data_IF_454448964025
#
_entry.id   IF_454448964025
#
_cell.length_a   1.000
_cell.length_b   1.000
_cell.length_c   1.000
_cell.angle_alpha   90.00
_cell.angle_beta   90.00
_cell.angle_gamma   90.00
#
_symmetry.space_group_name_H-M   'P 1'
#
loop_
_entity.id
_entity.type
_entity.pdbx_description
1 polymer ?
#
# COMPACT_ATOMS: atom_id res chain seq x y z
N UNK A 1 2.52 13.05 3.92
CA UNK A 1 3.44 11.80 4.56
C UNK A 1 5.00 11.76 4.87
N UNK A 2 5.71 11.64 5.54
CA UNK A 2 6.75 11.79 5.41
C UNK A 2 7.49 11.26 4.49
N UNK A 3 8.91 11.47 3.53
CA UNK A 3 9.53 10.91 2.40
C UNK A 3 10.11 9.55 2.54
N UNK A 4 10.64 9.77 4.32
CA UNK A 4 11.15 8.44 4.69
C UNK A 4 9.78 7.42 5.00
N UNK A 5 8.78 7.57 5.27
CA UNK A 5 7.97 6.49 5.38
C UNK A 5 7.63 6.28 4.54
N UNK A 6 7.53 6.97 3.28
CA UNK A 6 6.64 6.55 1.71
C UNK A 6 7.97 5.95 1.06
N UNK A 7 9.16 6.02 1.44
CA UNK A 7 10.58 4.79 0.86
C UNK A 7 10.05 4.05 1.89
N UNK A 8 9.78 3.62 2.96
CA UNK A 8 9.51 2.30 4.10
C UNK A 8 8.71 1.96 3.11
N UNK A 9 7.35 2.12 2.89
CA UNK A 9 5.83 1.55 2.52
C UNK A 9 6.64 0.88 0.94
N UNK A 10 6.87 1.86 0.14
CA UNK A 10 7.41 1.22 -1.33
C UNK A 10 8.15 0.30 -0.97
N UNK A 11 9.43 0.02 -0.31
CA UNK A 11 10.09 -1.32 -0.21
C UNK A 11 9.77 -2.61 0.07
N UNK A 12 8.58 -2.20 0.95
CA UNK A 12 7.57 -3.27 1.46
C UNK A 12 6.93 -3.77 0.49
N UNK A 13 6.30 -3.23 -0.91
CA UNK A 13 5.32 -3.67 -1.61
C UNK A 13 6.26 -3.86 -1.99
N UNK A 14 7.00 -4.16 -3.19
CA UNK A 14 7.73 -4.15 -4.51
C UNK A 14 8.15 -5.87 -4.30
N UNK A 15 8.67 -6.22 -3.27
CA UNK A 15 8.63 -7.95 -3.45
C UNK A 15 7.49 -8.44 -3.41
N UNK A 16 6.31 -8.60 -2.25
CA UNK A 16 4.93 -8.90 -2.40
C UNK A 16 4.42 -8.56 -3.96
N UNK A 17 4.31 -7.69 -4.76
CA UNK A 17 4.58 -7.34 -5.90
C UNK A 17 4.45 -8.29 -7.08
N UNK A 18 5.97 -8.81 -6.45
CA UNK A 18 6.81 -9.74 -7.78
C UNK A 18 6.32 -11.14 -7.38
N UNK A 19 5.79 -11.92 -6.32
CA UNK A 19 5.15 -12.68 -5.99
C UNK A 19 3.74 -13.55 -6.25
N UNK A 20 2.97 -11.82 -7.08
CA UNK A 20 1.49 -12.32 -7.08
C UNK A 20 1.49 -13.68 -7.97
N UNK A 21 2.20 -13.43 -8.73
CA UNK A 21 2.18 -14.89 -10.04
C UNK A 21 1.40 -14.86 -10.58
N UNK A 22 0.85 -16.23 -11.08
CA UNK A 22 -0.34 -16.07 -12.46
C UNK A 22 -1.50 -15.08 -12.01
N UNK A 23 -1.83 -14.81 -10.65
CA UNK A 23 -3.16 -14.05 -10.44
C UNK A 23 -2.63 -12.42 -10.60
N UNK A 24 -1.57 -12.41 -10.74
CA UNK A 24 -0.70 -10.83 -11.25
C UNK A 24 -1.77 -9.78 -12.39
N UNK A 25 -1.96 -10.48 -13.57
CA UNK A 25 -2.92 -10.23 -14.22
C UNK A 25 -4.73 -9.39 -13.99
N UNK A 26 -4.99 -10.53 -12.96
CA UNK A 26 -6.37 -9.77 -12.11
C UNK A 26 -6.15 -8.78 -11.20
N UNK A 27 -5.13 -8.90 -10.70
CA UNK A 27 -4.38 -7.61 -9.99
C UNK A 27 -4.21 -6.23 -10.25
N UNK A 28 -3.33 -6.44 -11.62
CA UNK A 28 -3.37 -5.45 -12.23
C UNK A 28 -4.77 -4.59 -12.86
N UNK A 29 -5.68 -5.50 -13.62
CA UNK A 29 -6.87 -4.92 -13.98
C UNK A 29 -7.58 -4.34 -12.69
N UNK A 30 -7.66 -4.42 -11.64
CA UNK A 30 -8.46 -4.05 -10.55
C UNK A 30 -7.42 -2.93 -10.01
N UNK A 31 -6.17 -3.13 -10.20
CA UNK A 31 -5.40 -2.02 -9.76
C UNK A 31 -5.89 -0.65 -10.68
N UNK A 32 -5.58 -0.37 -12.46
CA UNK A 32 -6.05 0.22 -13.07
C UNK A 32 -7.14 1.03 -12.93
N UNK A 33 -9.02 -0.03 -12.64
CA UNK A 33 -9.89 0.04 -12.25
C UNK A 33 -10.00 1.44 -11.51
N UNK A 34 -9.34 1.33 -10.13
CA UNK A 34 -9.05 2.53 -9.35
C UNK A 34 -7.99 3.38 -9.16
N UNK A 35 -7.26 3.42 -10.24
CA UNK A 35 -5.95 3.89 -10.56
C UNK A 35 -6.28 5.31 -11.38
N UNK A 36 -7.06 4.98 -12.49
CA UNK A 36 -7.96 5.61 -13.64
C UNK A 36 -9.35 6.01 -13.37
N UNK A 37 -9.67 7.24 -13.61
CA UNK A 37 -10.83 7.96 -13.69
C UNK A 37 -11.97 6.92 -14.86
N UNK A 38 -11.16 6.70 -15.68
CA UNK A 38 -11.56 5.49 -17.22
C UNK A 38 -12.09 4.57 -16.54
N UNK A 39 -13.37 4.00 -16.45
CA UNK A 39 -14.00 2.46 -16.41
C UNK A 39 -12.95 1.60 -17.98
N UNK A 40 -11.95 0.96 -17.71
CA UNK A 40 -11.04 -0.23 -18.39
C UNK A 40 -12.32 -1.78 -18.48
N UNK A 41 -12.62 -2.05 -19.89
CA UNK A 41 -13.03 -3.23 -20.50
C UNK A 41 -11.77 -4.02 -20.09
N UNK A 42 -12.37 -5.32 -19.32
CA UNK A 42 -11.07 -6.24 -19.05
C UNK A 42 -11.72 -7.74 -19.59
N UNK A 43 -10.70 -8.18 -20.54
CA UNK A 43 -11.00 -9.32 -21.06
C UNK A 43 -11.39 -10.61 -20.22
N UNK A 44 -12.32 -10.57 -20.54
CA UNK A 44 -13.90 -11.80 -19.64
C UNK A 44 -12.83 -13.13 -20.22
N UNK A 45 -13.35 -14.27 -19.48
CA UNK A 45 -13.06 -15.63 -19.64
C UNK A 45 -14.78 -16.05 -20.42
N UNK A 46 -14.35 -16.58 -21.49
CA UNK A 46 -15.38 -17.20 -22.62
C UNK A 46 -15.99 -17.86 -21.57
N UNK A 47 -17.84 -17.93 -22.37
CA UNK A 47 -18.46 -18.95 -21.85
C UNK A 47 -18.47 -20.39 -20.86
N UNK A 48 -17.20 -20.73 -21.37
CA UNK A 48 -16.92 -22.07 -21.02
C UNK A 48 -15.55 -21.87 -19.48
N UNK A 49 -15.49 -20.52 -19.08
CA UNK A 49 -14.71 -20.04 -17.91
C UNK A 49 -13.24 -19.83 -18.05
N UNK A 50 -12.61 -19.62 -19.50
CA UNK A 50 -11.55 -20.30 -19.81
C UNK A 50 -11.04 -18.58 -20.62
N UNK A 51 -9.89 -18.21 -20.17
CA UNK A 51 -9.74 -16.97 -20.56
C UNK A 51 -9.10 -16.99 -22.09
N UNK A 52 -10.26 -15.73 -22.94
CA UNK A 52 -10.17 -15.68 -24.19
C UNK A 52 -8.81 -15.20 -24.70
N UNK A 53 -7.89 -16.27 -25.48
CA UNK A 53 -6.68 -15.78 -25.53
C UNK A 53 -6.81 -15.07 -27.22
N UNK A 54 -5.65 -14.20 -27.39
CA UNK A 54 -5.72 -12.96 -28.40
C UNK A 54 -6.47 -11.82 -28.33
N UNK A 55 -7.39 -11.39 -27.18
CA UNK A 55 -7.98 -10.10 -26.72
C UNK A 55 -7.18 -9.25 -26.03
N UNK A 56 -6.71 -8.30 -26.29
CA UNK A 56 -6.69 -7.10 -25.08
C UNK A 56 -6.65 -7.44 -23.53
N UNK A 57 -5.81 -7.42 -22.97
CA UNK A 57 -6.06 -7.64 -21.27
C UNK A 57 -7.04 -6.69 -21.20
N UNK A 58 -6.81 -5.39 -21.35
CA UNK A 58 -8.24 -4.40 -21.03
C UNK A 58 -8.07 -3.33 -22.17
N UNK A 59 -9.37 -2.60 -22.24
CA UNK A 59 -8.84 -1.75 -22.90
C UNK A 59 -10.00 -0.67 -22.55
N UNK A 60 -10.29 0.71 -22.63
CA UNK A 60 -11.08 1.85 -22.39
C UNK A 60 -12.34 1.16 -23.61
N UNK A 61 -13.91 1.88 -23.26
CA UNK A 61 -14.99 1.73 -24.11
C UNK A 61 -14.49 2.28 -25.90
N UNK A 62 -13.64 3.33 -25.24
CA UNK A 62 -13.38 4.23 -26.92
C UNK A 62 -11.93 3.95 -27.54
N UNK A 63 -11.63 2.60 -27.16
CA UNK A 63 -10.07 2.08 -27.84
C UNK A 63 -9.10 3.00 -26.94
N UNK A 64 -9.45 4.24 -26.45
CA UNK A 64 -8.17 5.11 -26.39
C UNK A 64 -7.04 4.98 -25.62
N UNK A 65 -7.34 4.17 -24.30
CA UNK A 65 -6.92 3.63 -23.54
C UNK A 65 -6.72 2.07 -23.50
N UNK A 66 -5.27 1.15 -23.80
CA UNK A 66 -5.07 -0.14 -23.19
C UNK A 66 -4.09 -0.07 -22.51
N UNK A 67 -4.31 -1.43 -21.89
CA UNK A 67 -3.85 -1.96 -20.95
C UNK A 67 -3.09 -3.49 -21.43
N UNK A 68 -1.90 -3.89 -21.04
CA UNK A 68 -1.06 -5.28 -21.28
C UNK A 68 -0.36 -5.60 -19.43
N UNK A 69 -0.54 -6.80 -19.18
CA UNK A 69 -0.07 -6.90 -17.69
C UNK A 69 0.77 -8.61 -17.71
N UNK A 70 1.26 -8.00 -17.29
CA UNK A 70 2.78 -9.61 -17.36
C UNK A 70 3.56 -9.87 -16.04
N UNK A 71 3.27 -11.11 -15.58
CA UNK A 71 4.18 -11.59 -14.70
C UNK A 71 5.31 -12.09 -14.84
N UNK A 72 5.95 -12.23 -16.33
CA UNK A 72 6.84 -13.01 -17.15
C UNK A 72 8.56 -11.88 -15.83
N UNK A 73 8.85 -13.20 -15.28
CA UNK A 73 10.31 -12.90 -14.69
C UNK A 73 11.48 -12.12 -15.39
N UNK A 74 11.47 -12.55 -16.90
CA UNK A 74 12.48 -12.27 -18.12
C UNK A 74 11.60 -10.64 -18.62
N UNK A 75 10.55 -10.22 -18.36
CA UNK A 75 10.23 -8.71 -18.88
C UNK A 75 10.91 -7.56 -19.41
N UNK A 76 11.49 -7.42 -18.29
CA UNK A 76 12.87 -5.87 -18.37
C UNK A 76 14.30 -6.80 -18.63
N UNK A 77 14.59 -7.94 -19.88
CA UNK A 77 15.09 -8.13 -20.49
C UNK A 77 16.08 -7.17 -21.26
N UNK A 78 17.07 -7.32 -21.66
CA UNK A 78 17.73 -6.42 -22.54
C UNK A 78 16.63 -6.45 -23.71
N UNK A 79 16.61 -5.20 -24.34
CA UNK A 79 15.67 -5.28 -25.42
C UNK A 79 13.82 -5.65 -25.83
N UNK A 80 13.57 -6.05 -24.79
CA UNK A 80 12.10 -6.19 -23.57
C UNK A 80 11.29 -6.59 -24.71
N UNK A 81 11.51 -8.03 -25.59
CA UNK A 81 10.82 -8.88 -26.70
C UNK A 81 9.41 -8.64 -26.34
N UNK A 82 8.91 -9.41 -24.97
CA UNK A 82 7.80 -9.27 -23.97
C UNK A 82 6.73 -7.81 -24.37
N UNK A 83 8.09 -6.74 -24.19
CA UNK A 83 6.76 -5.63 -24.21
C UNK A 83 6.84 -5.07 -25.58
N UNK A 84 8.06 -5.42 -26.44
CA UNK A 84 7.72 -5.04 -28.02
C UNK A 84 6.59 -6.18 -28.43
N UNK A 85 6.27 -7.40 -28.06
CA UNK A 85 5.37 -7.93 -28.69
C UNK A 85 3.75 -7.57 -27.75
N UNK A 86 3.68 -7.38 -26.90
CA UNK A 86 2.42 -6.54 -26.07
C UNK A 86 2.12 -4.92 -26.80
N UNK A 87 3.51 -4.46 -27.23
CA UNK A 87 2.97 -3.08 -27.69
C UNK A 87 2.40 -3.39 -29.04
N UNK A 88 2.92 -4.14 -29.83
CA UNK A 88 2.30 -4.56 -31.20
C UNK A 88 0.98 -5.23 -31.19
N UNK A 89 1.09 -6.15 -30.39
CA UNK A 89 -0.32 -6.89 -29.69
C UNK A 89 -1.51 -5.75 -29.69
N UNK A 90 -0.89 -4.85 -28.70
CA UNK A 90 -1.87 -3.63 -28.46
C UNK A 90 -2.60 -2.82 -29.76
N UNK A 91 -1.29 -2.17 -30.29
CA UNK A 91 -1.99 -1.72 -31.66
C UNK A 91 -2.52 -2.27 -32.72
N UNK A 92 -2.62 -3.18 -32.70
CA UNK A 92 -3.23 -4.26 -33.65
C UNK A 92 -4.28 -4.23 -33.53
N UNK A 93 -4.97 -4.80 -32.38
CA UNK A 93 -6.00 -5.02 -31.51
C UNK A 93 -7.12 -3.23 -31.53
N UNK A 94 -6.12 -2.45 -30.79
CA UNK A 94 -6.89 -0.88 -31.12
C UNK A 94 -5.85 -0.13 -31.78
N UNK A 95 -5.95 0.38 -33.19
CA UNK A 95 -5.00 1.07 -33.62
C UNK A 95 -5.34 2.38 -33.43
N UNK A 96 -6.52 2.48 -32.34
CA UNK A 96 -6.73 4.61 -31.72
C UNK A 96 -6.44 4.66 -30.70
N UNK A 97 -5.60 3.61 -29.80
CA UNK A 97 -4.75 3.75 -28.85
C UNK A 97 -4.26 5.49 -28.64
N UNK A 98 -4.64 6.24 -27.93
CA UNK A 98 -3.41 7.47 -27.34
C UNK A 98 -2.89 7.49 -26.47
N UNK A 99 -2.90 6.33 -25.64
CA UNK A 99 -2.49 5.48 -24.54
C UNK A 99 -1.99 4.22 -24.43
N UNK A 100 -1.04 3.68 -24.42
CA UNK A 100 -0.70 1.81 -23.77
C UNK A 100 0.22 1.79 -22.75
N UNK A 101 -0.18 1.05 -21.83
CA UNK A 101 -0.15 1.02 -20.79
C UNK A 101 0.26 -0.58 -20.45
N UNK A 102 1.74 -0.52 -20.69
CA UNK A 102 2.43 -1.93 -19.82
C UNK A 102 2.44 -2.53 -18.56
N UNK A 103 2.32 -3.44 -18.09
CA UNK A 103 2.40 -3.48 -16.59
C UNK A 103 2.76 -4.67 -16.50
N UNK A 104 3.78 -5.16 -15.64
CA UNK A 104 4.73 -6.23 -14.92
C UNK A 104 5.02 -5.63 -13.45
N UNK A 105 4.69 -7.44 -13.12
CA UNK A 105 4.61 -8.08 -11.58
C UNK A 105 6.18 -7.76 -11.47
N UNK A 106 7.37 -7.49 -12.48
CA UNK A 106 8.66 -7.55 -11.95
C UNK A 106 9.37 -5.88 -11.62
N UNK A 107 10.57 -6.30 -11.01
CA UNK A 107 11.32 -4.82 -10.61
C UNK A 107 11.89 -4.07 -11.95
N UNK A 108 11.35 -3.25 -12.06
CA UNK A 108 11.67 -2.23 -13.13
C UNK A 108 13.23 -2.04 -13.14
N UNK A 109 14.10 -1.81 -14.61
CA UNK A 109 15.17 -1.56 -14.70
C UNK A 109 15.52 -0.39 -15.83
N UNK A 110 15.92 0.60 -14.98
CA UNK A 110 15.36 1.89 -15.49
C UNK A 110 15.86 1.85 -16.68
N UNK A 111 17.53 1.76 -17.13
CA UNK A 111 17.82 1.65 -18.82
C UNK A 111 17.50 0.83 -19.44
N UNK A 112 16.91 0.01 -18.69
CA UNK A 112 16.66 -0.93 -20.07
C UNK A 112 15.22 -0.29 -20.49
N UNK A 113 14.50 0.24 -19.65
CA UNK A 113 13.18 0.33 -19.65
C UNK A 113 13.22 2.04 -20.58
N UNK A 114 14.42 2.98 -20.37
CA UNK A 114 14.72 4.14 -21.29
C UNK A 114 15.24 4.17 -22.61
N UNK A 115 15.98 3.13 -22.46
CA UNK A 115 16.77 2.59 -23.94
C UNK A 115 14.77 2.08 -25.00
N UNK A 116 14.66 1.10 -24.18
CA UNK A 116 12.96 0.32 -24.83
C UNK A 116 12.05 1.43 -25.42
N UNK A 117 11.78 2.67 -24.72
CA UNK A 117 11.14 4.09 -24.48
C UNK A 117 11.44 4.93 -25.97
N UNK A 118 12.70 4.77 -25.63
CA UNK A 118 13.13 5.98 -26.52
C UNK A 118 12.73 4.88 -28.28
N UNK A 119 13.23 3.70 -28.12
CA UNK A 119 13.07 3.04 -29.48
C UNK A 119 11.88 2.83 -30.05
N UNK A 120 10.83 2.65 -28.82
CA UNK A 120 9.51 2.19 -29.47
C UNK A 120 8.61 4.06 -29.42
N UNK A 121 8.83 4.72 -29.19
CA UNK A 121 8.68 5.95 -29.15
C UNK A 121 9.23 6.79 -30.76
N UNK A 122 10.44 6.27 -31.11
CA UNK A 122 10.79 6.90 -32.51
C UNK A 122 10.38 6.00 -33.80
N UNK A 123 9.29 5.10 -33.13
CA UNK A 123 8.44 4.40 -34.17
C UNK A 123 7.15 5.26 -34.84
N UNK A 124 6.85 5.12 -36.51
CA UNK A 124 5.81 5.62 -37.07
C UNK A 124 4.73 5.56 -36.68
N UNK A 125 4.89 4.03 -36.17
CA UNK A 125 3.43 3.44 -35.44
C UNK A 125 2.96 4.30 -34.19
N UNK A 126 3.66 5.05 -33.44
CA UNK A 126 3.75 5.45 -31.85
C UNK A 126 3.24 7.27 -31.75
N UNK A 127 3.58 7.29 -33.58
CA UNK A 127 3.39 8.96 -33.41
C UNK A 127 1.67 9.43 -33.04
N UNK A 128 1.89 10.19 -31.87
CA UNK A 128 1.32 11.15 -31.42
C UNK A 128 0.27 10.02 -30.15
N UNK A 129 0.91 8.96 -30.04
CA UNK A 129 0.47 8.24 -28.92
C UNK A 129 1.32 8.20 -27.99
N UNK A 130 0.87 7.68 -26.79
CA UNK A 130 1.93 7.72 -25.63
C UNK A 130 2.14 6.34 -25.06
N UNK A 131 3.21 5.94 -24.46
CA UNK A 131 3.70 4.65 -23.95
C UNK A 131 4.18 4.53 -22.31
N UNK A 132 3.75 3.72 -21.05
CA UNK A 132 4.01 4.24 -19.95
C UNK A 132 4.21 2.69 -20.00
N UNK A 133 5.43 2.14 -19.27
CA UNK A 133 6.16 0.73 -18.94
C UNK A 133 5.89 1.21 -17.44
N UNK A 134 5.57 0.39 -16.57
CA UNK A 134 5.57 0.42 -15.02
C UNK A 134 5.68 -1.21 -14.41
N UNK A 135 6.96 -1.47 -13.55
CA UNK A 135 7.32 -2.52 -12.89
C UNK A 135 6.34 -2.25 -11.60
N UNK A 136 6.95 -3.15 -10.54
CA UNK A 136 6.68 -3.32 -9.16
C UNK A 136 6.97 -1.70 -9.04
N UNK A 137 7.61 -1.03 -8.62
CA UNK A 137 8.73 -0.10 -8.16
C UNK A 137 7.80 1.23 -8.47
N UNK A 138 7.18 1.20 -9.62
CA UNK A 138 5.85 2.41 -9.96
C UNK A 138 4.35 2.28 -9.34
N UNK A 139 3.99 0.39 -9.43
CA UNK A 139 2.86 0.25 -8.77
C UNK A 139 3.06 0.10 -7.43
N UNK A 140 3.88 -0.07 -6.79
CA UNK A 140 4.02 0.76 -5.30
C UNK A 140 4.14 1.76 -4.86
N UNK A 141 5.08 2.84 -6.03
CA UNK A 141 4.73 4.09 -5.72
C UNK A 141 2.84 4.47 -6.15
N UNK A 142 2.53 4.13 -6.98
CA UNK A 142 0.69 4.42 -6.96
C UNK A 142 0.04 4.17 -5.84
N UNK A 143 0.38 2.91 -5.43
CA UNK A 143 -0.25 1.98 -3.81
C UNK A 143 -0.55 3.20 -2.99
N UNK A 144 0.97 3.71 -2.36
CA UNK A 144 0.94 4.14 -1.44
C UNK A 144 0.78 5.59 -1.24
N UNK A 145 0.72 6.22 -3.23
CA UNK A 145 0.14 7.61 -2.68
C UNK A 145 -1.25 7.65 -3.16
N UNK A 146 -2.04 7.02 -3.50
CA UNK A 146 -3.52 6.94 -3.90
C UNK A 146 -4.07 6.05 -3.12
N UNK A 147 -3.79 4.79 -2.57
CA UNK A 147 -4.70 3.61 -2.17
C UNK A 147 -4.22 3.58 -0.80
N UNK A 148 -3.69 4.13 -0.35
CA UNK A 148 -3.60 3.93 1.50
C UNK A 148 -4.52 4.90 2.42
N UNK A 149 -5.27 5.27 1.21
CA UNK A 149 -6.71 5.85 2.27
C UNK A 149 -7.94 5.98 1.04
N UNK A 150 -8.29 4.96 0.36
CA UNK A 150 -9.21 4.18 -0.18
C UNK A 150 -9.31 2.94 0.34
N UNK A 151 -10.80 2.82 0.63
CA UNK A 151 -11.07 1.75 1.84
C UNK A 151 -11.39 0.61 1.04
N UNK A 152 -12.58 1.13 -0.26
CA UNK A 152 -12.47 0.61 -1.40
C UNK A 152 -11.46 -0.08 -2.71
N UNK A 153 -10.64 0.72 -2.44
CA UNK A 153 -9.40 -0.01 -3.46
C UNK A 153 -8.50 -1.01 -2.15
N UNK A 154 -8.32 -0.73 -1.46
CA UNK A 154 -7.77 -1.73 -0.24
C UNK A 154 -8.22 -3.03 0.14
N UNK A 155 -9.21 -2.82 -0.10
CA UNK A 155 -10.45 -4.00 -0.33
C UNK A 155 -10.02 -4.87 -1.21
N UNK A 156 -10.16 -4.51 -2.40
CA UNK A 156 -10.22 -5.09 -3.57
C UNK A 156 -8.84 -5.53 -3.98
N UNK A 157 -7.49 -4.67 -3.56
CA UNK A 157 -6.65 -5.44 -3.62
C UNK A 157 -5.55 -6.44 -2.58
N UNK A 158 -6.10 -6.15 -1.40
CA UNK A 158 -5.44 -7.33 -0.49
C UNK A 158 -5.98 -8.41 -0.62
N UNK A 159 -6.86 -8.94 -1.45
CA UNK A 159 -6.60 -10.06 -1.78
C UNK A 159 -5.55 -11.18 -2.42
N UNK A 160 -4.88 -9.73 -3.32
CA UNK A 160 -4.09 -10.05 -4.15
C UNK A 160 -2.40 -9.65 -2.88
N UNK A 161 -2.57 -8.70 -2.46
CA UNK A 161 -1.03 -7.81 -1.73
C UNK A 161 -2.00 -7.96 -0.40
N UNK A 162 -1.80 -9.22 0.49
CA UNK A 162 -2.22 -8.69 1.84
C UNK A 162 -1.06 -7.76 2.95
N UNK A 163 0.08 -7.61 2.53
CA UNK A 163 0.38 -6.48 2.94
C UNK A 163 -0.12 -5.29 2.81
N UNK A 164 -1.04 -4.87 1.83
CA UNK A 164 -1.44 -3.90 1.43
C UNK A 164 -2.17 -3.53 2.48
N UNK A 165 -3.16 -4.53 3.12
CA UNK A 165 -4.00 -4.29 4.67
C UNK A 165 -2.76 -3.81 5.62
N UNK A 166 -2.03 -4.91 5.86
CA UNK A 166 -1.17 -4.73 7.33
C UNK A 166 -0.88 -3.05 7.46
N UNK A 167 -0.47 -2.36 5.90
CA UNK A 167 0.32 -1.09 5.76
C UNK A 167 -0.49 0.02 6.03
N UNK A 168 -2.24 -0.04 5.44
CA UNK A 168 -3.69 0.56 5.63
C UNK A 168 -3.76 0.49 7.31
N UNK A 169 -3.86 -0.72 7.86
CA UNK A 169 -4.12 -0.62 9.64
C UNK A 169 -3.26 0.37 10.05
N UNK A 170 -2.01 -0.15 10.14
CA UNK A 170 -0.54 1.19 10.28
C UNK A 170 -0.73 2.39 10.21
N UNK A 171 -0.80 2.49 9.11
CA UNK A 171 -1.20 4.39 8.55
C UNK A 171 -2.82 4.57 9.34
N UNK A 172 -3.68 3.79 9.39
CA UNK A 172 -4.99 3.81 10.50
C UNK A 172 -4.98 4.46 11.47
N UNK A 173 -3.91 3.33 12.48
CA UNK A 173 -3.71 4.01 13.60
C UNK A 173 -2.70 4.75 13.80
N UNK A 174 -1.42 5.06 12.82
CA UNK A 174 -0.69 6.34 12.95
C UNK A 174 -1.89 7.73 13.12
N UNK A 175 -3.10 7.87 12.51
CA UNK A 175 -3.76 8.54 12.90
C UNK A 175 -4.91 8.98 14.41
N UNK A 176 -4.84 7.71 14.86
CA UNK A 176 -5.53 7.80 15.60
C UNK A 176 -4.60 8.65 17.03
N UNK A 177 -3.44 8.58 16.98
CA UNK A 177 -2.61 9.30 17.83
C UNK A 177 -2.55 10.70 17.69
N UNK A 178 -2.90 11.54 18.52
CA UNK A 178 -2.46 13.60 18.10
C UNK A 178 -1.06 13.35 17.84
N UNK A 179 -0.47 14.53 17.06
CA UNK A 179 0.56 14.85 16.79
C UNK A 179 1.17 15.55 18.21
N UNK A 180 2.21 15.06 18.57
CA UNK A 180 2.68 15.63 19.54
C UNK A 180 2.58 17.32 19.78
N UNK A 181 2.66 17.99 20.27
CA UNK A 181 2.33 19.99 20.77
C UNK A 181 4.09 20.33 19.82
N UNK A 182 3.74 21.41 19.08
CA UNK A 182 4.90 21.91 18.76
C UNK A 182 5.72 22.28 20.05
N UNK A 183 5.52 22.16 21.41
CA UNK A 183 6.08 22.39 22.32
C UNK A 183 6.40 21.00 23.26
N UNK A 184 6.25 20.21 22.77
CA UNK A 184 6.79 18.60 23.05
C UNK A 184 8.42 19.10 23.11
N UNK A 185 9.02 18.37 24.34
CA UNK A 185 10.07 17.85 24.91
C UNK A 185 9.93 16.28 24.71
N UNK A 186 11.00 15.90 23.88
CA UNK A 186 11.34 15.02 23.59
C UNK A 186 11.94 14.21 25.35
N UNK A 187 11.61 13.15 25.90
CA UNK A 187 12.19 12.73 26.97
C UNK A 187 12.90 11.04 26.93
N UNK A 188 14.08 11.28 26.02
CA UNK A 188 14.81 9.60 25.72
C UNK A 188 14.95 8.87 26.96
N UNK A 189 15.33 9.07 28.32
CA UNK A 189 15.20 8.30 29.32
C UNK A 189 13.65 7.45 29.55
N UNK A 190 13.16 8.42 29.46
CA UNK A 190 11.13 7.70 29.82
C UNK A 190 11.14 6.73 28.30
N UNK A 191 11.12 7.45 27.05
CA UNK A 191 10.93 6.25 26.13
C UNK A 191 12.07 4.88 26.14
N UNK A 192 13.11 5.39 26.65
CA UNK A 192 13.98 3.85 26.74
C UNK A 192 13.52 3.20 27.76
N UNK A 193 12.86 3.46 28.89
CA UNK A 193 12.90 2.64 30.04
C UNK A 193 11.02 2.10 29.39
N UNK A 194 10.35 2.68 28.69
CA UNK A 194 8.94 2.39 27.87
C UNK A 194 9.44 0.88 27.50
N UNK A 195 10.70 1.32 26.80
CA UNK A 195 10.74 0.39 25.56
C UNK A 195 11.83 -1.10 26.97
N UNK A 196 12.22 -0.80 27.54
CA UNK A 196 12.95 -2.04 28.55
C UNK A 196 11.83 -2.44 28.85
N UNK A 197 10.78 -2.19 29.08
CA UNK A 197 9.58 -2.66 30.16
C UNK A 197 8.89 -3.68 28.93
N UNK A 198 8.46 -3.06 27.61
CA UNK A 198 7.81 -3.10 26.71
C UNK A 198 8.49 -5.24 26.32
N UNK A 199 9.50 -4.63 26.02
CA UNK A 199 10.44 -5.89 26.04
C UNK A 199 10.50 -7.32 26.49
N UNK A 200 10.04 -6.73 28.09
CA UNK A 200 9.61 -7.94 29.03
C UNK A 200 8.25 -8.06 29.17
N UNK A 201 7.79 -7.06 29.40
CA UNK A 201 6.07 -7.07 29.87
C UNK A 201 5.19 -7.08 28.35
N UNK A 202 3.82 -7.98 28.31
CA UNK A 202 2.58 -7.28 27.45
C UNK A 202 2.10 -6.68 27.25
N UNK A 203 2.72 -5.62 28.99
CA UNK A 203 1.80 -4.22 28.69
C UNK A 203 2.41 -3.29 29.57
N UNK A 204 2.48 -2.12 29.34
CA UNK A 204 3.00 -1.04 30.22
C UNK A 204 2.01 0.22 30.39
N UNK A 205 1.74 -0.08 31.78
CA UNK A 205 0.69 1.69 32.39
C UNK A 205 1.93 2.60 32.84
N UNK A 206 1.68 3.48 32.17
CA UNK A 206 2.16 4.66 33.11
C UNK A 206 1.08 5.75 34.15
N UNK A 207 1.65 5.91 35.08
CA UNK A 207 1.25 6.45 35.76
C UNK A 207 1.42 8.26 36.20
N UNK A 208 0.63 8.76 35.91
CA UNK A 208 0.92 10.27 36.61
C UNK A 208 0.13 10.99 37.53
N UNK A 209 0.84 11.44 38.89
CA UNK A 209 0.73 12.21 39.60
C UNK A 209 -0.03 13.43 39.22
N UNK A 210 -1.19 13.51 39.09
CA UNK A 210 -1.65 14.89 38.55
C UNK A 210 -1.30 16.38 39.45
N UNK A 211 -0.05 16.71 40.10
CA UNK A 211 -0.08 17.62 40.19
C UNK A 211 0.23 19.38 39.37
N UNK A 212 0.50 18.63 37.62
CA UNK A 212 0.93 19.49 37.07
C UNK A 212 -0.41 19.55 35.81
N UNK A 213 -1.10 20.18 35.54
CA UNK A 213 -2.19 20.17 34.37
C UNK A 213 -2.12 20.40 32.69
N UNK A 214 -0.57 19.91 32.82
CA UNK A 214 -0.19 19.37 31.34
C UNK A 214 -0.71 18.19 30.98
N UNK A 215 -1.51 18.26 29.92
CA UNK A 215 -1.78 17.02 29.16
C UNK A 215 -0.27 16.77 28.95
N UNK A 216 0.13 15.55 29.00
CA UNK A 216 1.27 14.73 28.71
C UNK A 216 0.88 14.08 27.36
N UNK A 217 1.21 14.61 26.03
CA UNK A 217 0.98 14.16 25.02
C UNK A 217 2.13 13.42 24.62
N UNK A 218 2.12 12.37 25.21
CA UNK A 218 3.47 11.13 25.04
C UNK A 218 2.85 10.54 23.44
N UNK A 219 3.00 10.78 22.62
CA UNK A 219 3.10 9.50 21.04
C UNK A 219 3.66 8.52 20.97
N UNK A 220 3.65 7.60 21.97
CA UNK A 220 4.42 6.18 21.75
C UNK A 220 3.77 5.44 20.81
N UNK A 221 3.75 5.62 19.68
CA UNK A 221 3.54 5.36 18.46
C UNK A 221 4.43 5.19 17.03
N UNK A 222 5.54 5.40 17.77
CA UNK A 222 6.65 4.96 16.83
C UNK A 222 7.96 4.99 16.99
N UNK A 223 8.57 3.88 17.86
CA UNK A 223 9.64 3.42 17.93
C UNK A 223 10.19 1.51 17.72
N UNK A 224 10.33 1.84 16.60
CA UNK A 224 12.09 0.36 15.78
C UNK A 224 10.64 -1.06 16.06
N UNK A 225 10.60 -1.13 14.43
CA UNK A 225 10.74 -2.47 14.40
C UNK A 225 10.13 -3.89 14.90
N UNK A 226 9.29 -3.84 16.24
CA UNK A 226 8.31 -5.00 17.05
C UNK A 226 7.20 -4.86 17.46
N UNK A 227 6.97 -3.49 17.66
CA UNK A 227 5.95 -3.38 18.65
C UNK A 227 4.83 -3.61 17.52
N UNK A 228 4.02 -4.57 17.91
CA UNK A 228 2.73 -4.50 16.41
C UNK A 228 1.47 -3.59 16.60
N UNK A 229 1.29 -3.21 17.95
CA UNK A 229 0.04 -2.14 17.87
C UNK A 229 0.64 -1.13 19.45
N UNK A 230 -0.15 0.19 19.13
CA UNK A 230 -0.43 1.32 20.34
C UNK A 230 -1.96 1.40 20.03
N UNK A 231 -2.28 1.62 21.19
CA UNK A 231 -3.91 1.77 21.07
C UNK A 231 -3.91 2.97 22.62
N UNK A 232 -4.74 4.43 21.93
CA UNK A 232 -4.91 5.14 22.56
C UNK A 232 -6.38 5.38 23.58
N UNK A 233 -6.78 5.40 24.65
CA UNK A 233 -7.92 5.56 24.91
C UNK A 233 -8.11 6.15 26.25
N UNK A 234 -8.30 8.02 26.06
CA UNK A 234 -8.96 8.80 27.03
C UNK A 234 -10.24 8.02 28.22
N UNK A 235 -9.41 8.18 29.24
CA UNK A 235 -10.45 7.85 29.90
C UNK A 235 -11.88 8.31 30.66
N UNK A 236 -12.23 9.49 29.55
CA UNK A 236 -13.08 10.15 29.49
C UNK A 236 -14.43 9.96 28.86
N UNK A 237 -14.10 9.06 28.39
CA UNK A 237 -14.92 8.32 27.16
C UNK A 237 -15.13 6.78 27.45
N UNK A 238 -14.40 6.38 28.63
CA UNK A 238 -13.94 4.97 28.51
C UNK A 238 -15.53 4.26 28.81
N UNK A 239 -16.34 4.95 29.84
CA UNK A 239 -17.59 4.34 30.38
C UNK A 239 -18.40 4.00 29.48
N UNK A 240 -18.63 4.00 27.86
CA UNK A 240 -19.43 3.41 26.85
C UNK A 240 -18.43 2.27 26.26
N UNK A 241 -17.47 2.07 26.45
CA UNK A 241 -16.80 0.93 25.68
C UNK A 241 -16.40 0.13 27.08
N UNK A 242 -16.30 0.00 28.03
CA UNK A 242 -16.26 -0.47 29.18
C UNK A 242 -16.83 -2.26 29.27
N UNK A 243 -18.21 -2.21 28.71
CA UNK A 243 -18.60 -3.40 28.64
C UNK A 243 -17.97 -4.84 28.11
N UNK A 244 -16.78 -4.34 26.34
CA UNK A 244 -16.19 -5.08 25.94
C UNK A 244 -15.00 -5.75 26.46
N UNK A 245 -14.47 -4.47 27.06
CA UNK A 245 -12.84 -4.61 27.98
C UNK A 245 -12.98 -5.17 29.50
N UNK A 246 -14.13 -5.83 29.79
CA UNK A 246 -13.91 -5.87 30.89
C UNK A 246 -12.83 -7.10 31.53
N UNK A 247 -12.33 -7.90 30.76
CA UNK A 247 -11.25 -8.59 30.36
C UNK A 247 -9.65 -7.78 31.10
N UNK A 248 -9.53 -7.16 30.85
CA UNK A 248 -7.99 -6.62 31.15
C UNK A 248 -7.59 -5.68 32.32
N UNK A 249 -8.79 -5.43 33.30
CA UNK A 249 -8.33 -3.99 33.71
C UNK A 249 -8.83 -4.88 35.59
N UNK A 250 -7.80 -5.09 36.99
CA UNK A 250 -8.47 -5.16 37.58
C UNK A 250 -9.06 -3.94 38.47
N UNK A 251 -9.94 -4.14 39.20
CA UNK A 251 -11.24 -3.61 39.91
C UNK A 251 -10.34 -2.02 40.78
N UNK A 252 -9.39 -1.99 41.20
CA UNK A 252 -9.09 -0.87 41.62
C UNK A 252 -8.69 0.14 40.97
N UNK A 253 -8.59 0.05 39.82
CA UNK A 253 -8.20 0.69 38.74
C UNK A 253 -9.14 1.94 37.51
N UNK A 254 -9.64 2.02 37.75
CA UNK A 254 -11.26 2.64 37.54
C UNK A 254 -11.22 4.12 37.66
N UNK A 255 -10.85 4.69 38.66
CA UNK A 255 -11.32 6.13 38.69
C UNK A 255 -9.54 7.51 38.17
N UNK A 256 -8.80 6.74 37.50
CA UNK A 256 -7.67 7.70 37.58
C UNK A 256 -6.78 7.57 35.59
N UNK A 257 -6.99 8.78 35.31
CA UNK A 257 -6.72 8.91 34.21
C UNK A 257 -5.55 7.78 34.10
N UNK A 258 -5.18 6.75 32.94
CA UNK A 258 -3.82 6.16 32.97
C UNK A 258 -3.88 5.95 31.52
N UNK A 259 -3.06 5.54 30.77
CA UNK A 259 -2.36 5.20 28.73
C UNK A 259 -2.07 3.62 29.46
N UNK A 260 -2.61 2.79 28.77
CA UNK A 260 -2.48 1.30 28.75
C UNK A 260 -1.64 1.05 26.88
N UNK A 261 0.04 0.72 27.21
CA UNK A 261 -0.10 0.17 26.41
C UNK A 261 0.34 -1.39 26.19
N UNK A 262 -0.47 -1.74 25.06
CA UNK A 262 -0.13 -3.63 25.13
C UNK A 262 0.89 -4.01 23.48
N UNK A 263 1.03 -4.97 23.89
CA UNK A 263 2.28 -5.94 22.78
C UNK A 263 0.90 -6.82 22.35
N UNK A 264 0.56 -6.93 21.24
CA UNK A 264 -0.55 -8.22 21.29
C UNK A 264 0.79 -9.57 20.41
N UNK A 265 1.04 -10.62 20.88
CA UNK A 265 1.29 -11.90 20.55
C UNK A 265 0.31 -12.04 20.09
N UNK A 266 0.86 -12.68 18.49
CA UNK A 266 0.15 -13.70 17.88
C UNK A 266 0.50 -15.20 17.90
#
# INVERSE_FOLDING_TARGET
>A
MNPQTRKLLIQRLIAPIGVIGPDFERFGELFLDHLLSTPLEHSGLNALGFPIRRVLDSSSADGAIVAEYSAHDDYFTRGMPKAEQDLAHALSHRPNAKLVLLIAAQPERPQIVDEFLKAALAKPEMQGRSLRIWGAERIAEQLVDKFTFNDTAVEALSFYLPVLTEIWEEAARDRLFPAPDLRHRPRPAVSDEIHRRLASESCVCNREDGASGERLHCPIARIGGNLSCGSWLALSEASRVCDKLRFWLPADNRDRGSLLLARHSR
#
